data_IF_078698585738
#
_entry.id   IF_078698585738
#
_cell.length_a   1.000
_cell.length_b   1.000
_cell.length_c   1.000
_cell.angle_alpha   90.00
_cell.angle_beta   90.00
_cell.angle_gamma   90.00
#
_symmetry.space_group_name_H-M   'P 1'
#
loop_
_entity.id
_entity.type
_entity.pdbx_description
1 polymer ?
#
# COMPACT_ATOMS: atom_id res chain seq x y z
N UNK A 1 -23.60 -8.00 -3.96
CA UNK A 1 -22.74 -8.47 -3.58
C UNK A 1 -22.65 -7.84 -2.05
N UNK A 2 -22.42 -8.46 -1.14
CA UNK A 2 -22.38 -7.89 0.14
C UNK A 2 -20.93 -6.78 0.52
N UNK A 3 -20.88 -5.94 1.23
CA UNK A 3 -19.36 -5.37 1.32
C UNK A 3 -18.37 -6.24 1.91
N UNK A 4 -17.13 -6.69 1.11
CA UNK A 4 -16.45 -7.10 1.99
C UNK A 4 -15.91 -6.49 3.18
N UNK A 5 -15.94 -6.93 4.25
CA UNK A 5 -15.31 -6.03 5.11
C UNK A 5 -14.11 -6.19 5.32
N UNK A 6 -13.33 -5.05 5.93
CA UNK A 6 -11.07 -5.63 5.75
C UNK A 6 -11.69 -6.30 7.19
N UNK A 7 -10.65 -7.31 6.85
CA UNK A 7 -9.98 -8.46 7.71
C UNK A 7 -8.37 -7.50 8.55
N UNK A 8 -8.60 -7.76 9.62
CA UNK A 8 -7.46 -7.20 10.37
C UNK A 8 -6.56 -8.46 10.33
N UNK A 9 -5.29 -8.42 10.49
CA UNK A 9 -4.23 -9.56 11.05
C UNK A 9 -3.19 -8.59 11.56
N UNK A 10 -3.36 -9.12 12.99
CA UNK A 10 -2.44 -8.21 13.99
C UNK A 10 -1.16 -9.65 14.10
N UNK A 11 -0.34 -8.90 13.96
CA UNK A 11 1.25 -10.00 14.21
C UNK A 11 1.76 -8.96 14.94
N UNK A 12 3.02 -9.63 15.29
CA UNK A 12 4.25 -9.42 16.46
C UNK A 12 4.82 -7.77 15.75
N UNK A 13 4.87 -7.70 14.41
CA UNK A 13 5.80 -6.76 14.08
C UNK A 13 5.02 -5.81 12.81
N UNK A 14 3.73 -6.44 12.45
CA UNK A 14 3.53 -6.13 11.39
C UNK A 14 1.65 -5.79 11.91
N UNK A 15 0.58 -5.16 10.66
CA UNK A 15 -0.54 -5.03 10.83
C UNK A 15 -0.57 -5.76 9.58
N UNK A 16 -1.84 -6.30 8.96
CA UNK A 16 -2.11 -6.70 7.42
C UNK A 16 -3.73 -6.40 7.57
N UNK A 17 -4.16 -5.47 6.44
CA UNK A 17 -5.53 -5.01 6.34
C UNK A 17 -5.69 -5.85 4.78
N UNK A 18 -6.88 -6.38 4.99
CA UNK A 18 -7.40 -7.11 3.78
C UNK A 18 -8.65 -7.42 3.41
N UNK A 19 -8.83 -6.80 1.95
CA UNK A 19 -10.80 -7.31 1.46
C UNK A 19 -11.33 -7.81 0.82
N UNK A 20 -9.82 -8.56 0.06
CA UNK A 20 -9.79 -9.63 -0.74
C UNK A 20 -9.43 -8.97 -2.26
N UNK A 21 -9.33 -7.55 -2.60
CA UNK A 21 -8.80 -6.59 -3.63
C UNK A 21 -7.89 -6.00 -3.15
N UNK A 22 -7.45 -5.40 -2.19
CA UNK A 22 -6.13 -4.76 -1.70
C UNK A 22 -5.83 -5.81 -0.68
N UNK A 23 -4.47 -5.66 -0.41
CA UNK A 23 -3.77 -5.89 1.05
C UNK A 23 -2.90 -4.70 1.22
N UNK A 24 -2.84 -4.54 2.54
CA UNK A 24 -1.89 -3.39 2.81
C UNK A 24 -1.30 -3.97 4.10
N UNK A 25 0.25 -3.99 4.07
CA UNK A 25 0.54 -4.43 5.20
C UNK A 25 1.58 -3.25 5.96
N UNK A 26 1.30 -2.60 7.45
CA UNK A 26 1.65 -1.74 7.70
C UNK A 26 3.08 -2.13 9.04
N UNK A 27 3.67 -1.47 9.56
CA UNK A 27 5.26 -2.18 10.41
C UNK A 27 4.10 -1.26 11.76
N UNK A 28 4.76 -2.28 12.47
CA UNK A 28 3.84 -2.04 14.18
C UNK A 28 5.39 -2.11 15.18
N UNK A 29 5.32 -1.57 15.83
CA UNK A 29 4.87 0.17 16.19
C UNK A 29 4.53 1.28 15.19
N UNK A 30 5.44 1.04 13.86
CA UNK A 30 5.99 2.23 13.13
C UNK A 30 5.08 2.78 12.33
N UNK A 31 3.84 2.11 11.81
CA UNK A 31 2.92 2.56 11.29
C UNK A 31 3.33 2.80 9.50
N UNK A 32 4.04 2.58 9.36
CA UNK A 32 4.97 3.04 7.90
C UNK A 32 3.74 1.28 7.19
N UNK A 33 3.36 2.09 5.32
CA UNK A 33 3.08 0.87 5.04
C UNK A 33 4.42 -0.15 4.01
N UNK A 34 4.45 -1.21 4.73
CA UNK A 34 5.90 -2.05 3.99
C UNK A 34 5.25 -3.11 2.70
N UNK A 35 3.81 -3.11 2.74
CA UNK A 35 4.07 -3.72 1.72
C UNK A 35 2.28 -3.45 0.61
N UNK A 36 1.76 -3.34 -0.32
CA UNK A 36 0.76 -2.86 -1.25
C UNK A 36 0.78 -4.13 -2.06
N UNK A 37 -0.15 -5.31 -2.19
CA UNK A 37 -0.98 -6.23 -2.90
C UNK A 37 -2.25 -5.92 -3.45
N UNK A 38 -2.30 -5.70 -5.13
CA UNK A 38 -3.68 -5.39 -5.71
C UNK A 38 -3.88 -6.26 -6.57
N UNK A 39 -5.93 -7.12 -6.50
CA UNK A 39 -6.00 -7.24 -7.14
C UNK A 39 -5.00 -9.07 -7.57
N UNK A 40 -4.76 -9.34 -6.96
CA UNK A 40 -3.59 -10.35 -6.72
C UNK A 40 -2.06 -10.59 -7.54
N UNK A 41 -1.71 -9.37 -8.08
CA UNK A 41 -0.60 -8.74 -8.08
C UNK A 41 0.04 -8.90 -6.70
N UNK A 42 1.35 -9.11 -7.08
CA UNK A 42 2.52 -9.37 -5.79
C UNK A 42 2.79 -7.79 -5.17
N UNK A 43 3.63 -7.85 -4.21
CA UNK A 43 4.03 -6.64 -3.71
C UNK A 43 4.50 -5.35 -4.62
N UNK A 44 3.82 -4.46 -4.78
CA UNK A 44 3.79 -3.67 -5.60
C UNK A 44 4.99 -2.61 -5.09
N UNK A 45 5.00 -2.40 -4.03
CA UNK A 45 6.46 -1.69 -3.24
C UNK A 45 7.61 -2.26 -3.60
N UNK A 46 8.70 -1.82 -4.03
CA UNK A 46 10.22 -1.99 -3.83
C UNK A 46 10.44 -3.43 -2.35
N UNK A 47 11.47 -4.19 -2.96
CA UNK A 47 11.81 -5.37 -1.56
C UNK A 47 13.10 -4.99 -1.75
N UNK A 48 13.54 -5.10 -2.13
CA UNK A 48 15.49 -5.04 -2.46
C UNK A 48 15.75 -4.03 -1.01
N UNK A 49 15.48 -3.03 -1.00
CA UNK A 49 15.57 -2.57 0.02
C UNK A 49 15.14 -2.31 1.81
N UNK A 50 15.70 -1.99 2.52
CA UNK A 50 14.91 -1.96 3.45
C UNK A 50 14.05 -1.24 3.58
N UNK A 51 12.84 -1.65 4.91
CA UNK A 51 11.44 -1.49 4.45
C UNK A 51 11.50 -0.04 5.02
N UNK A 52 12.34 1.20 6.04
CA UNK A 52 12.36 2.01 6.25
C UNK A 52 12.88 3.22 4.95
N UNK A 53 13.37 2.32 3.87
CA UNK A 53 14.27 2.87 2.99
C UNK A 53 13.85 3.00 1.34
N UNK A 54 12.78 2.40 1.03
CA UNK A 54 11.73 1.59 0.07
C UNK A 54 11.44 3.28 -0.77
N UNK A 55 11.90 4.64 -0.79
CA UNK A 55 11.43 5.37 -1.10
C UNK A 55 9.97 6.12 -0.81
N UNK A 56 9.41 6.91 -1.46
CA UNK A 56 7.91 7.65 -1.42
C UNK A 56 7.50 7.65 -2.36
N UNK A 57 6.02 7.04 -2.50
CA UNK A 57 5.47 7.22 -3.54
C UNK A 57 4.15 8.27 -3.24
N UNK A 58 4.59 9.85 -4.22
CA UNK A 58 3.36 11.17 -4.45
C UNK A 58 2.48 10.47 -5.24
N UNK A 59 1.33 10.81 -5.25
CA UNK A 59 0.13 11.18 -6.03
C UNK A 59 -0.41 12.33 -6.08
N UNK A 60 -0.08 13.04 -7.46
CA UNK A 60 -0.81 14.43 -7.60
C UNK A 60 -2.02 14.41 -8.17
N UNK A 61 -3.10 14.52 -7.08
CA UNK A 61 -4.53 14.57 -8.14
C UNK A 61 -4.85 15.36 -8.60
N UNK A 62 -4.92 15.46 -10.03
CA UNK A 62 -5.25 16.99 -11.08
C UNK A 62 -6.63 16.66 -10.40
N UNK A 63 -7.40 17.69 -10.67
CA UNK A 63 -8.84 18.49 -10.74
C UNK A 63 -9.55 17.35 -11.63
N UNK A 64 -10.94 17.01 -10.70
CA UNK A 64 -11.78 15.84 -11.61
C UNK A 64 -12.06 16.28 -13.21
N UNK A 65 -11.43 15.76 -14.24
CA UNK A 65 -11.58 16.27 -15.37
C UNK A 65 -10.82 16.82 -16.18
N UNK A 66 -9.48 16.71 -16.01
CA UNK A 66 -8.81 17.16 -16.58
C UNK A 66 -7.30 15.65 -16.67
N UNK A 67 -7.21 15.65 -17.96
CA UNK A 67 -6.11 13.81 -18.23
C UNK A 67 -4.96 14.02 -17.30
N UNK A 68 -4.59 13.67 -16.49
CA UNK A 68 -3.23 13.21 -16.08
C UNK A 68 -3.08 12.54 -14.62
N UNK A 69 -2.93 11.44 -13.88
CA UNK A 69 -2.14 11.18 -12.75
C UNK A 69 -0.33 11.06 -12.88
N UNK A 70 -0.11 12.31 -12.32
CA UNK A 70 1.47 11.90 -12.09
C UNK A 70 1.64 11.41 -11.24
N UNK A 71 2.50 10.08 -11.53
CA UNK A 71 3.25 9.44 -10.15
C UNK A 71 4.44 9.60 -10.19
N UNK A 72 4.59 10.32 -8.95
CA UNK A 72 6.19 10.44 -8.90
C UNK A 72 6.54 9.16 -7.75
N UNK A 73 7.92 8.18 -8.30
CA UNK A 73 8.65 7.87 -7.56
C UNK A 73 9.93 8.26 -6.96
N UNK A 74 9.89 8.82 -5.68
CA UNK A 74 11.41 9.28 -5.27
C UNK A 74 12.38 8.08 -4.49
N UNK A 75 13.74 7.68 -4.82
CA UNK A 75 14.63 6.67 -4.15
C UNK A 75 14.94 7.62 -3.22
#
# INVERSE_FOLDING_TARGET
MPPIAVHLYIQDQHVVMDNGILKVTLSKPGGIITGVQYNGLDNLMEIIDAEESRGYWDVDWNEPGKSGYSISEFV
#
